data_IF_914846935573
#
_entry.id   IF_914846935573
#
_cell.length_a   1.000
_cell.length_b   1.000
_cell.length_c   1.000
_cell.angle_alpha   90.00
_cell.angle_beta   90.00
_cell.angle_gamma   90.00
#
_symmetry.space_group_name_H-M   'P 1'
#
loop_
_entity.id
_entity.type
_entity.pdbx_description
1 polymer ?
#
# COMPACT_ATOMS: atom_id res chain seq x y z
N UNK A 1 2.74 15.49 6.44
CA UNK A 1 1.85 14.91 7.18
C UNK A 1 1.91 13.90 7.83
N UNK A 2 1.26 13.69 9.18
CA UNK A 2 2.17 12.56 9.84
C UNK A 2 0.38 11.52 10.07
N UNK A 3 1.07 10.21 9.55
CA UNK A 3 -0.14 9.26 9.46
C UNK A 3 0.11 7.94 10.51
N UNK A 4 -0.51 7.97 11.42
CA UNK A 4 -0.39 6.88 12.81
C UNK A 4 -1.01 5.32 12.42
N UNK A 5 -0.84 4.32 12.90
CA UNK A 5 -1.37 3.11 12.80
C UNK A 5 -2.62 2.76 12.93
N UNK A 6 -3.54 3.63 13.59
CA UNK A 6 -5.04 3.64 13.84
C UNK A 6 -5.53 4.34 12.56
N UNK A 7 -4.82 5.42 12.16
CA UNK A 7 -5.80 5.47 10.87
C UNK A 7 -5.31 4.91 9.49
N UNK A 8 -4.52 4.19 9.56
CA UNK A 8 -4.33 2.61 8.48
C UNK A 8 -4.71 1.84 8.76
N UNK A 9 -5.14 1.25 9.60
CA UNK A 9 -5.73 0.03 10.81
C UNK A 9 -7.17 0.09 10.09
N UNK A 10 -7.51 -0.94 9.11
CA UNK A 10 -9.22 -1.10 8.50
C UNK A 10 -8.82 -1.63 6.89
N UNK A 11 -10.04 -1.66 6.57
CA UNK A 11 -9.94 -2.09 4.60
C UNK A 11 -10.07 -1.25 4.00
N UNK A 12 -9.52 -1.09 2.57
CA UNK A 12 -8.18 -0.64 2.04
C UNK A 12 -9.33 -1.02 0.42
N UNK A 13 -9.54 -0.13 -0.08
CA UNK A 13 -10.38 -0.40 -1.62
C UNK A 13 -8.86 -0.47 -2.74
N UNK A 14 -9.37 -1.76 -3.31
CA UNK A 14 -7.78 -1.78 -4.70
C UNK A 14 -8.86 -1.23 -5.53
N UNK A 15 -8.34 -0.92 -7.06
CA UNK A 15 -8.87 -1.71 -8.71
C UNK A 15 -9.62 -2.78 -8.55
N UNK A 16 -10.90 -2.76 -9.38
CA UNK A 16 -11.61 -3.58 -9.70
C UNK A 16 -11.69 -4.48 -8.82
N UNK A 17 -12.72 -4.34 -7.90
CA UNK A 17 -12.73 -5.03 -6.41
C UNK A 17 -12.09 -5.71 -5.86
N UNK A 18 -10.54 -5.20 -5.62
CA UNK A 18 -9.45 -5.89 -4.85
C UNK A 18 -9.38 -5.36 -3.34
N UNK A 19 -8.75 -5.50 -2.88
CA UNK A 19 -8.89 -5.65 -1.50
C UNK A 19 -7.67 -5.41 -0.56
N UNK A 20 -7.18 -4.77 0.06
CA UNK A 20 -6.28 -4.66 1.28
C UNK A 20 -7.28 -4.17 3.04
N UNK A 21 -6.30 -5.50 3.32
CA UNK A 21 -6.37 -4.90 4.94
C UNK A 21 -5.42 -5.17 5.84
N UNK A 22 -5.62 -3.81 6.68
CA UNK A 22 -4.08 -3.99 7.48
C UNK A 22 -4.75 -3.87 8.73
N UNK A 23 -4.41 -4.84 9.50
CA UNK A 23 -5.17 -5.02 10.81
C UNK A 23 -4.21 -4.42 11.96
N UNK A 24 -4.54 -3.53 13.27
CA UNK A 24 -3.89 -3.22 14.57
C UNK A 24 -2.66 -4.08 14.57
N UNK A 25 -2.55 -5.26 14.74
CA UNK A 25 -1.11 -5.99 14.82
C UNK A 25 -0.04 -5.98 14.43
N UNK A 26 -0.49 -5.76 13.34
CA UNK A 26 0.70 -5.51 12.25
C UNK A 26 0.50 -6.33 11.38
N UNK A 27 -0.23 -7.18 11.20
CA UNK A 27 -0.83 -8.03 10.17
C UNK A 27 -1.31 -7.71 8.89
N UNK A 28 -0.63 -7.81 7.84
CA UNK A 28 -2.42 -7.83 6.40
C UNK A 28 -2.94 -8.78 6.20
N UNK A 29 -3.83 -8.54 4.97
CA UNK A 29 -4.17 -9.39 4.14
C UNK A 29 -4.38 -8.67 2.36
N UNK A 30 -3.38 -9.23 1.21
CA UNK A 30 -4.35 -8.56 0.50
C UNK A 30 -5.21 -9.40 -0.63
N UNK A 31 -5.61 -9.04 -1.38
CA UNK A 31 -6.32 -9.95 -2.02
C UNK A 31 -6.88 -8.94 -3.72
N UNK A 32 -5.83 -9.32 -4.62
CA UNK A 32 -5.83 -8.40 -6.06
C UNK A 32 -5.45 -6.87 -5.72
N UNK A 33 -4.74 -7.17 -5.14
CA UNK A 33 -4.29 -5.85 -4.40
C UNK A 33 -3.03 -5.23 -4.83
N UNK A 34 -2.72 -3.99 -5.64
CA UNK A 34 -1.94 -3.57 -5.89
C UNK A 34 -0.33 -3.87 -5.27
N UNK A 35 0.83 -3.96 -6.14
CA UNK A 35 1.98 -3.98 -5.62
C UNK A 35 2.09 -5.70 -4.84
N UNK A 36 1.38 -6.00 -5.02
CA UNK A 36 1.69 -7.71 -4.70
C UNK A 36 1.73 -8.79 -5.28
N UNK A 37 1.94 -8.63 -6.72
CA UNK A 37 1.89 -9.24 -7.92
C UNK A 37 3.39 -9.27 -8.49
N UNK A 38 3.76 -9.74 -9.36
CA UNK A 38 5.33 -9.42 -10.01
C UNK A 38 5.04 -8.41 -10.42
N UNK A 39 6.07 -7.58 -11.30
CA UNK A 39 6.19 -6.14 -11.85
C UNK A 39 5.28 -5.01 -11.09
N UNK A 40 4.72 -5.69 -9.77
CA UNK A 40 3.49 -4.37 -9.45
C UNK A 40 2.52 -4.17 -9.67
N UNK A 41 2.03 -5.64 -10.43
CA UNK A 41 0.66 -6.06 -10.76
C UNK A 41 -0.34 -6.39 -9.46
N UNK A 42 -1.51 -6.35 -9.94
CA UNK A 42 -2.72 -7.18 -8.70
C UNK A 42 -2.02 -8.40 -8.14
N UNK A 43 -1.77 -8.60 -6.87
CA UNK A 43 -1.99 -10.02 -6.65
C UNK A 43 -2.36 -9.70 -5.17
N UNK A 44 -2.38 -11.09 -4.45
CA UNK A 44 -2.66 -11.39 -3.27
C UNK A 44 -1.43 -11.79 -2.45
N UNK A 45 -1.98 -11.45 -1.32
CA UNK A 45 -0.19 -11.85 -0.30
C UNK A 45 -0.64 -11.64 1.31
N UNK A 46 0.08 -12.14 1.88
CA UNK A 46 -0.15 -11.97 3.61
C UNK A 46 1.01 -11.60 4.21
N UNK A 47 1.00 -11.50 5.03
CA UNK A 47 2.25 -11.09 5.94
C UNK A 47 2.35 -9.61 7.22
N UNK A 48 3.41 -8.94 7.19
CA UNK A 48 3.63 -8.27 8.20
C UNK A 48 3.60 -6.89 7.42
N UNK A 49 2.94 -5.82 8.15
CA UNK A 49 3.37 -4.10 7.65
C UNK A 49 3.52 -3.58 8.55
N UNK A 50 4.46 -1.98 8.36
CA UNK A 50 4.86 -1.11 9.51
C UNK A 50 4.32 0.38 8.95
N UNK A 51 4.83 0.97 9.69
CA UNK A 51 4.82 2.59 8.91
C UNK A 51 6.41 3.00 8.83
N UNK A 52 6.41 3.60 7.54
CA UNK A 52 8.16 3.55 7.10
C UNK A 52 8.30 5.55 7.15
N UNK A 53 9.06 5.34 7.69
CA UNK A 53 9.51 7.18 7.36
C UNK A 53 9.60 7.78 5.72
N UNK A 54 10.10 6.31 5.00
CA UNK A 54 10.09 6.79 3.53
C UNK A 54 9.07 5.48 3.06
N UNK A 55 8.33 5.77 1.93
CA UNK A 55 7.41 5.15 1.25
C UNK A 55 8.37 4.30 -0.48
N UNK A 56 7.28 4.56 -1.31
CA UNK A 56 7.50 3.76 -2.82
C UNK A 56 8.76 5.03 -2.98
N UNK A 57 9.92 3.78 -3.48
CA UNK A 57 11.26 4.78 -4.34
C UNK A 57 12.23 5.68 -2.92
N UNK A 58 11.87 5.53 -1.65
CA UNK A 58 12.21 6.76 -0.76
C UNK A 58 11.54 7.88 -0.49
N UNK A 59 10.73 8.05 -1.41
CA UNK A 59 9.76 9.36 -0.80
C UNK A 59 8.55 9.31 0.25
N UNK A 60 8.49 10.58 0.77
CA UNK A 60 7.22 10.64 1.21
C UNK A 60 7.49 9.77 2.49
N UNK A 61 6.13 10.01 3.34
CA UNK A 61 5.75 8.70 4.36
C UNK A 61 5.27 7.51 3.96
N UNK A 62 5.25 6.46 4.19
CA UNK A 62 4.46 5.14 3.53
C UNK A 62 4.35 4.18 4.62
N UNK A 63 3.70 2.94 3.73
CA UNK A 63 3.85 1.56 4.61
C UNK A 63 4.91 0.52 4.02
N UNK A 64 5.44 -0.18 4.52
CA UNK A 64 5.95 -1.08 4.49
C UNK A 64 5.21 -2.54 4.59
N UNK A 65 5.60 -3.44 3.59
CA UNK A 65 4.65 -4.80 3.80
C UNK A 65 6.37 -5.85 3.72
N UNK A 66 5.81 -6.90 4.45
CA UNK A 66 6.57 -7.97 4.46
C UNK A 66 6.10 -9.38 4.41
N UNK A 67 6.55 -10.35 3.28
CA UNK A 67 6.01 -11.71 2.96
C UNK A 67 6.66 -12.32 2.01
N UNK A 68 6.69 -13.37 2.51
CA UNK A 68 7.44 -14.58 1.53
C UNK A 68 9.13 -14.30 0.93
N UNK A 69 9.70 -13.08 1.68
CA UNK A 69 10.63 -12.54 1.57
C UNK A 69 10.73 -11.31 0.99
N UNK A 70 9.70 -11.48 0.51
CA UNK A 70 9.46 -9.51 -0.69
C UNK A 70 9.30 -8.97 0.34
N UNK A 71 10.03 -7.40 0.09
CA UNK A 71 9.78 -6.14 0.81
C UNK A 71 9.36 -5.70 -0.18
N UNK A 72 7.90 -4.80 -0.51
CA UNK A 72 7.14 -3.55 -1.12
C UNK A 72 6.87 -2.70 0.20
N UNK A 73 7.03 -1.30 -0.44
CA UNK A 73 6.89 -0.17 0.21
C UNK A 73 5.62 0.55 -0.64
N UNK A 74 4.56 0.95 -0.13
CA UNK A 74 3.25 1.91 -0.68
C UNK A 74 3.76 3.33 0.40
N UNK A 75 3.97 4.47 -0.63
CA UNK A 75 3.37 5.66 -0.26
C UNK A 75 2.16 5.91 0.40
N UNK A 76 2.22 7.18 1.01
CA UNK A 76 1.01 7.72 1.77
C UNK A 76 0.60 8.67 1.38
N UNK A 77 -0.39 9.43 0.82
CA UNK A 77 -1.28 10.35 0.64
C UNK A 77 -2.47 10.47 0.97
N UNK A 78 -3.02 11.66 1.04
CA UNK A 78 -4.13 12.02 1.26
C UNK A 78 -5.03 12.21 -0.57
N UNK A 79 -6.34 11.71 -1.13
CA UNK A 79 -6.95 12.42 -2.14
C UNK A 79 -8.14 13.08 -1.41
N UNK A 80 -8.39 14.60 -1.62
CA UNK A 80 -9.02 15.02 -0.42
C UNK A 80 -9.09 14.47 1.14
N UNK A 81 -10.15 14.09 1.67
CA UNK A 81 -10.28 14.03 2.78
C UNK A 81 -9.55 12.58 2.99
N UNK A 82 -9.97 11.19 1.79
CA UNK A 82 -9.81 9.92 1.48
C UNK A 82 -8.05 9.67 1.66
N UNK A 83 -7.53 8.78 2.79
CA UNK A 83 -6.15 8.41 2.78
C UNK A 83 -5.94 7.05 1.33
N UNK A 84 -4.90 7.54 0.99
CA UNK A 84 -4.41 6.21 -0.29
C UNK A 84 -3.32 5.89 -0.11
N UNK A 85 -3.05 4.55 -0.11
CA UNK A 85 -1.78 4.30 -0.34
C UNK A 85 -1.18 3.76 -1.83
N UNK A 86 -0.32 4.31 -2.47
CA UNK A 86 0.20 4.13 -3.90
C UNK A 86 1.93 3.61 -4.09
N UNK A 87 1.78 3.32 -5.21
CA UNK A 87 3.25 2.90 -5.62
C UNK A 87 3.03 3.14 -7.76
N UNK A 88 4.05 3.34 -8.10
CA UNK A 88 4.22 3.91 -9.67
C UNK A 88 4.59 1.96 -10.14
N UNK A 89 3.78 1.95 -11.20
CA UNK A 89 3.66 1.01 -11.75
C UNK A 89 4.64 1.30 -13.47
N UNK A 90 6.07 0.54 -13.52
CA UNK A 90 6.41 0.51 -14.61
C UNK A 90 7.49 2.07 -14.26
N UNK A 91 8.07 2.25 -15.32
CA UNK A 91 8.78 3.99 -15.05
C UNK A 91 8.47 4.82 -14.25
N UNK A 92 8.59 5.72 -13.59
CA UNK A 92 7.95 6.83 -12.57
C UNK A 92 7.73 7.63 -13.40
N UNK A 93 8.99 7.83 -14.64
CA UNK A 93 8.77 9.14 -15.53
C UNK A 93 7.23 8.85 -16.35
N UNK A 94 6.45 7.95 -16.90
CA UNK A 94 5.67 8.05 -17.37
C UNK A 94 4.15 8.10 -16.22
N UNK A 95 4.22 8.34 -15.02
CA UNK A 95 3.26 9.31 -14.09
C UNK A 95 1.78 7.79 -13.58
N UNK A 96 2.41 6.65 -14.34
CA UNK A 96 1.62 5.19 -13.85
C UNK A 96 1.66 4.97 -12.65
N UNK A 97 0.26 5.33 -11.88
CA UNK A 97 0.24 4.91 -10.10
C UNK A 97 -0.64 3.92 -9.72
N UNK A 98 -0.31 2.78 -9.14
CA UNK A 98 -1.24 2.03 -8.37
C UNK A 98 -2.05 2.74 -7.32
N UNK A 99 -3.00 2.70 -7.02
CA UNK A 99 -3.76 3.12 -5.42
C UNK A 99 -4.47 2.24 -4.78
N UNK A 100 -4.72 2.61 -3.27
CA UNK A 100 -5.73 1.61 -2.83
C UNK A 100 -6.02 2.69 -1.71
N UNK A 101 -7.18 2.71 -1.55
CA UNK A 101 -8.41 3.75 -1.39
C UNK A 101 -8.81 3.37 0.36
N UNK A 102 -8.42 4.25 1.69
CA UNK A 102 -9.13 3.76 2.32
C UNK A 102 -10.79 3.82 2.13
N UNK A 103 -11.35 2.72 2.96
CA UNK A 103 -13.06 2.78 3.06
C UNK A 103 -13.29 3.32 4.68
#
# INVERSE_FOLDING_TARGET
MSVNSSQLTGQWKAAEGGKLVLRSNGTFAAQNSCGFGPDAAPGSANGTWAIAQSGDWGHGMGVQFVFDKVHIGLGASKEGETLVLWRHIGDPDEGNYCKVRKQ
#
